data_IF_292643124340
#
_entry.id   IF_292643124340
#
_cell.length_a   1.000
_cell.length_b   1.000
_cell.length_c   1.000
_cell.angle_alpha   90.00
_cell.angle_beta   90.00
_cell.angle_gamma   90.00
#
_symmetry.space_group_name_H-M   'P 1'
#
loop_
_entity.id
_entity.type
_entity.pdbx_description
1 polymer ?
#
# COMPACT_ATOMS: atom_id res chain seq x y z
N UNK A 1 -20.86 -28.48 10.20
CA UNK A 1 -21.52 -27.26 9.95
C UNK A 1 -20.66 -27.08 8.43
N UNK A 2 -21.17 -27.31 7.08
CA UNK A 2 -20.65 -27.23 5.54
C UNK A 2 -20.38 -25.77 5.23
N UNK A 3 -18.81 -26.01 5.02
CA UNK A 3 -18.77 -24.93 4.03
C UNK A 3 -18.97 -25.09 3.09
N UNK A 4 -19.16 -23.81 2.27
CA UNK A 4 -19.79 -23.82 1.11
C UNK A 4 -18.70 -23.43 0.18
N UNK A 5 -18.78 -24.27 -0.71
CA UNK A 5 -17.63 -24.14 -1.96
C UNK A 5 -18.26 -22.78 -2.64
N UNK A 6 -16.79 -22.19 -3.07
CA UNK A 6 -16.92 -20.70 -3.79
C UNK A 6 -15.90 -20.98 -4.95
N UNK A 7 -16.90 -21.01 -6.40
CA UNK A 7 -16.47 -21.34 -7.95
C UNK A 7 -15.77 -19.93 -8.22
N UNK A 8 -15.03 -19.43 -8.28
CA UNK A 8 -14.42 -18.48 -9.09
C UNK A 8 -14.61 -18.64 -10.83
N UNK A 9 -15.80 -17.65 -10.82
CA UNK A 9 -16.35 -17.86 -11.85
C UNK A 9 -15.96 -15.97 -12.51
N UNK A 10 -14.95 -15.87 -13.64
CA UNK A 10 -13.88 -15.20 -14.19
C UNK A 10 -15.58 -14.87 -14.93
N UNK A 11 -16.45 -14.23 -15.16
CA UNK A 11 -17.40 -12.74 -15.70
C UNK A 11 -16.79 -12.12 -16.04
N UNK A 12 -16.12 -11.83 -17.90
CA UNK A 12 -15.88 -10.56 -17.92
C UNK A 12 -17.18 -9.85 -18.48
N UNK A 13 -17.77 -9.09 -17.64
CA UNK A 13 -18.40 -8.19 -18.27
C UNK A 13 -18.00 -7.11 -19.02
N UNK A 14 -18.08 -6.75 -19.95
CA UNK A 14 -17.59 -5.63 -20.72
C UNK A 14 -18.32 -4.48 -20.68
N UNK A 15 -18.38 -3.36 -19.82
CA UNK A 15 -18.09 -2.09 -19.33
C UNK A 15 -17.90 -0.95 -20.31
N UNK A 16 -18.43 -0.29 -21.26
CA UNK A 16 -17.89 1.29 -21.64
C UNK A 16 -16.61 1.70 -21.20
N UNK A 17 -15.18 1.93 -21.89
CA UNK A 17 -14.52 2.81 -21.61
C UNK A 17 -13.15 2.38 -20.60
N UNK A 18 -13.47 1.29 -19.83
CA UNK A 18 -12.29 0.96 -18.80
C UNK A 18 -11.74 -0.15 -18.80
N UNK A 19 -10.67 -0.29 -18.90
CA UNK A 19 -10.40 -2.09 -18.75
C UNK A 19 -10.83 -2.72 -17.85
N UNK A 20 -11.21 -3.93 -18.13
CA UNK A 20 -11.88 -4.68 -17.29
C UNK A 20 -11.17 -4.96 -15.74
N UNK A 21 -12.70 -4.92 -14.45
CA UNK A 21 -12.37 -4.95 -13.23
C UNK A 21 -12.81 -5.85 -13.17
N UNK A 22 -11.78 -6.96 -12.19
CA UNK A 22 -11.79 -8.20 -11.43
C UNK A 22 -12.29 -8.06 -10.28
N UNK A 23 -12.51 -9.12 -9.56
CA UNK A 23 -12.96 -8.99 -8.23
C UNK A 23 -12.46 -10.37 -8.16
N UNK A 24 -11.02 -10.31 -6.78
CA UNK A 24 -10.53 -11.09 -6.46
C UNK A 24 -10.60 -11.97 -5.32
N UNK A 25 -11.31 -11.37 -4.38
CA UNK A 25 -12.02 -12.16 -3.22
C UNK A 25 -13.44 -11.74 -2.92
N UNK A 26 -14.25 -12.70 -2.47
CA UNK A 26 -15.76 -13.02 -2.49
C UNK A 26 -16.13 -13.12 -1.04
N UNK A 27 -15.57 -12.90 -0.05
CA UNK A 27 -15.88 -13.30 1.64
C UNK A 27 -16.57 -12.23 2.26
N UNK A 28 -16.09 -10.88 1.49
CA UNK A 28 -16.80 -9.86 2.49
C UNK A 28 -16.02 -9.65 3.65
N UNK A 29 -14.87 -10.37 4.28
CA UNK A 29 -14.29 -9.92 5.06
C UNK A 29 -13.49 -8.36 5.07
N UNK A 30 -13.25 -7.73 6.61
CA UNK A 30 -12.66 -6.38 6.13
C UNK A 30 -11.13 -6.80 5.76
N UNK A 31 -10.83 -6.17 4.34
CA UNK A 31 -9.49 -6.30 4.13
C UNK A 31 -8.76 -4.92 3.74
N UNK A 32 -7.44 -4.93 3.93
CA UNK A 32 -6.82 -3.69 3.56
C UNK A 32 -5.08 -3.86 3.13
N UNK A 33 -4.50 -2.87 2.66
CA UNK A 33 -3.02 -3.27 2.10
C UNK A 33 -2.92 -4.46 1.52
N UNK A 34 -3.28 -4.73 0.36
CA UNK A 34 -2.84 -5.45 -0.42
C UNK A 34 -1.70 -5.35 -1.36
N UNK A 35 -0.94 -5.95 -1.37
CA UNK A 35 0.25 -6.11 -2.09
C UNK A 35 0.47 -7.14 -2.72
N UNK A 36 1.42 -7.14 -4.52
CA UNK A 36 2.12 -8.46 -4.90
C UNK A 36 3.69 -8.94 -4.55
N UNK A 37 3.73 -10.15 -4.61
CA UNK A 37 4.80 -10.56 -4.49
C UNK A 37 4.98 -12.22 -5.76
N UNK A 38 5.99 -12.50 -5.23
CA UNK A 38 6.34 -13.84 -6.68
C UNK A 38 6.09 -13.31 -7.87
N UNK A 39 6.36 -11.94 -8.34
CA UNK A 39 6.53 -11.45 -9.44
C UNK A 39 4.39 -11.03 -9.76
N UNK A 40 3.67 -11.33 -9.11
CA UNK A 40 2.06 -11.17 -9.13
C UNK A 40 1.61 -12.65 -9.08
N UNK A 41 2.10 -13.41 -8.68
CA UNK A 41 1.53 -14.75 -8.43
C UNK A 41 0.55 -14.98 -7.01
N UNK A 42 1.29 -14.27 -6.04
CA UNK A 42 1.13 -14.15 -4.41
C UNK A 42 0.35 -12.87 -3.96
N UNK A 43 -0.64 -12.86 -4.06
CA UNK A 43 -1.34 -11.58 -3.30
C UNK A 43 -1.28 -11.72 -1.84
N UNK A 44 -0.35 -10.73 -1.27
CA UNK A 44 -0.23 -10.36 0.32
C UNK A 44 -1.69 -9.28 1.05
N UNK A 45 -2.25 -9.84 2.23
CA UNK A 45 -2.98 -8.25 2.43
C UNK A 45 -3.48 -8.58 4.07
N UNK A 46 -3.88 -7.85 4.88
CA UNK A 46 -4.75 -7.78 6.07
C UNK A 46 -6.00 -8.00 5.89
N UNK A 47 -6.48 -8.84 6.91
CA UNK A 47 -7.36 -9.23 6.66
C UNK A 47 -8.21 -8.99 8.33
N UNK A 48 -9.27 -9.03 9.02
CA UNK A 48 -9.92 -8.95 10.47
C UNK A 48 -10.25 -10.46 10.64
N UNK A 49 -9.63 -11.20 10.61
CA UNK A 49 -9.60 -12.86 11.58
C UNK A 49 -10.98 -12.84 12.33
N UNK A 50 -10.96 -11.81 13.53
CA UNK A 50 -11.97 -11.82 14.57
C UNK A 50 -11.93 -10.45 14.74
N UNK A 51 -13.33 -9.54 15.58
CA UNK A 51 -13.76 -8.23 15.37
C UNK A 51 -12.16 -7.58 16.22
N UNK A 52 -11.44 -8.33 17.02
CA UNK A 52 -10.53 -7.75 17.39
C UNK A 52 -9.10 -8.78 17.03
N UNK A 53 -9.05 -9.01 16.14
CA UNK A 53 -7.73 -9.14 15.59
C UNK A 53 -7.61 -9.45 14.21
N UNK A 54 -6.54 -8.60 13.40
CA UNK A 54 -5.90 -8.46 12.41
C UNK A 54 -4.85 -9.33 12.00
N UNK A 55 -4.95 -10.01 10.70
CA UNK A 55 -3.97 -11.08 10.61
C UNK A 55 -3.56 -10.43 8.86
N UNK A 56 -2.06 -10.69 8.96
CA UNK A 56 -1.81 -10.88 7.42
C UNK A 56 -1.73 -12.09 6.82
N UNK A 57 -2.41 -12.37 5.35
CA UNK A 57 -2.57 -13.36 5.06
C UNK A 57 -1.88 -13.40 3.44
N UNK A 58 -1.51 -14.59 2.53
CA UNK A 58 -1.00 -14.86 1.61
C UNK A 58 -1.94 -16.18 0.76
N UNK A 59 -2.32 -15.09 -0.53
CA UNK A 59 -3.01 -15.99 -1.14
C UNK A 59 -2.57 -15.88 -2.64
N UNK A 60 -2.40 -17.48 -2.93
CA UNK A 60 -1.76 -18.15 -4.25
C UNK A 60 -3.29 -17.80 -5.14
N UNK A 61 -2.48 -17.37 -6.09
CA UNK A 61 -3.01 -16.86 -7.49
C UNK A 61 -3.16 -17.77 -8.74
N UNK A 62 -2.12 -18.90 -8.64
CA UNK A 62 -1.77 -19.85 -9.85
C UNK A 62 -3.13 -20.77 -9.61
N UNK A 63 -4.24 -20.80 -8.51
CA UNK A 63 -5.15 -21.65 -8.87
C UNK A 63 -6.23 -21.40 -8.75
N UNK A 64 -7.35 -22.14 -8.74
CA UNK A 64 -8.77 -21.58 -8.87
C UNK A 64 -9.31 -21.55 -7.57
N UNK A 65 -8.63 -22.61 -6.97
CA UNK A 65 -9.66 -23.02 -5.36
C UNK A 65 -8.40 -22.85 -4.51
N UNK A 66 -7.52 -21.68 -4.60
CA UNK A 66 -6.59 -20.81 -3.41
C UNK A 66 -7.36 -20.45 -2.44
N UNK A 67 -6.90 -20.72 -0.67
CA UNK A 67 -7.95 -19.95 0.81
C UNK A 67 -6.90 -19.37 0.78
N UNK A 68 -6.69 -18.09 1.51
CA UNK A 68 -5.91 -17.51 2.51
C UNK A 68 -5.37 -18.15 3.51
N UNK A 69 -3.59 -18.28 3.63
CA UNK A 69 -3.25 -18.60 4.68
C UNK A 69 -2.27 -17.66 5.66
N UNK A 70 -2.46 -17.95 6.90
CA UNK A 70 -1.44 -16.92 7.32
C UNK A 70 -0.45 -17.07 7.46
N UNK A 71 0.69 -15.54 7.14
CA UNK A 71 1.68 -15.47 6.94
C UNK A 71 2.74 -15.75 7.90
N UNK A 72 2.43 -15.14 9.30
CA UNK A 72 2.92 -15.48 10.40
C UNK A 72 2.43 -16.83 11.27
N UNK A 73 3.34 -17.42 12.31
CA UNK A 73 2.58 -18.47 13.76
C UNK A 73 1.74 -17.53 14.40
N UNK A 74 0.48 -18.12 14.46
CA UNK A 74 -0.42 -17.55 15.25
C UNK A 74 -0.37 -16.97 16.91
N UNK A 75 -0.42 -15.78 17.04
CA UNK A 75 -0.20 -15.13 18.27
C UNK A 75 -1.54 -14.25 18.29
N UNK A 76 -1.56 -13.26 18.82
CA UNK A 76 -2.58 -12.28 19.65
C UNK A 76 -2.13 -10.77 19.18
N UNK A 77 -0.79 -10.70 18.41
CA UNK A 77 -0.80 -9.67 17.80
C UNK A 77 -1.48 -9.49 16.52
N UNK A 78 -1.89 -7.87 16.42
CA UNK A 78 -2.50 -7.19 15.21
C UNK A 78 -1.10 -7.07 14.30
N UNK A 79 -1.00 -7.86 13.34
CA UNK A 79 -0.23 -7.90 12.15
C UNK A 79 -0.52 -7.11 10.75
N UNK A 80 -0.21 -5.76 10.61
CA UNK A 80 -0.23 -4.55 9.43
C UNK A 80 0.69 -4.14 9.12
N UNK A 81 0.01 -3.63 7.78
CA UNK A 81 1.19 -2.47 7.03
C UNK A 81 2.48 -3.31 6.69
N UNK A 82 2.00 -4.75 5.59
CA UNK A 82 3.28 -5.45 5.76
C UNK A 82 4.32 -4.53 4.26
N UNK A 83 5.31 -4.83 4.14
CA UNK A 83 6.52 -4.32 3.22
C UNK A 83 7.39 -5.72 2.90
N UNK A 84 7.77 -5.74 1.75
CA UNK A 84 8.94 -7.49 1.42
C UNK A 84 10.06 -6.12 1.12
N UNK A 85 11.04 -6.68 0.65
CA UNK A 85 12.21 -6.00 0.48
C UNK A 85 12.77 -6.73 -1.29
N UNK A 86 12.99 -6.33 -2.10
CA UNK A 86 12.97 -6.31 -3.07
C UNK A 86 13.46 -7.72 -3.62
N UNK A 87 13.98 -8.79 -2.99
CA UNK A 87 14.76 -9.86 -3.27
C UNK A 87 13.74 -10.51 -2.18
N UNK A 88 12.37 -10.38 -1.86
CA UNK A 88 11.59 -11.11 -0.69
C UNK A 88 12.55 -11.73 0.48
N UNK A 89 13.12 -11.24 0.43
CA UNK A 89 14.06 -12.11 1.79
C UNK A 89 13.76 -11.64 2.89
N UNK A 90 13.50 -10.10 3.07
CA UNK A 90 12.92 -9.84 4.16
C UNK A 90 11.57 -9.00 4.59
N UNK A 91 11.00 -9.09 5.48
CA UNK A 91 9.89 -8.27 5.46
C UNK A 91 9.51 -7.35 6.99
N UNK A 92 8.92 -6.37 6.81
CA UNK A 92 8.82 -5.14 7.36
C UNK A 92 7.11 -5.36 7.91
N UNK A 93 6.80 -5.28 8.92
CA UNK A 93 5.64 -5.34 9.08
C UNK A 93 5.51 -4.12 10.69
N UNK A 94 3.99 -3.68 11.26
CA UNK A 94 3.61 -2.95 12.71
C UNK A 94 2.88 -3.74 13.40
N UNK A 95 3.47 -4.58 14.01
CA UNK A 95 2.73 -5.30 15.10
C UNK A 95 2.42 -4.96 16.55
N UNK A 96 1.38 -4.82 16.55
CA UNK A 96 0.88 -4.52 18.43
C UNK A 96 -0.21 -5.55 19.15
N UNK A 97 -0.85 -5.05 20.39
CA UNK A 97 -0.87 -6.14 21.59
C UNK A 97 -2.03 -5.32 21.60
N UNK A 98 -3.92 -5.39 21.72
CA UNK A 98 -4.78 -4.89 21.65
C UNK A 98 -4.87 -3.54 21.43
N UNK A 99 -4.83 -2.10 22.54
CA UNK A 99 -4.75 -0.97 22.11
C UNK A 99 -3.14 -0.19 22.45
N UNK A 100 -1.91 -1.48 22.83
CA UNK A 100 -0.76 -0.88 23.35
C UNK A 100 -0.01 -0.53 22.34
N UNK A 101 1.29 0.30 22.54
CA UNK A 101 2.54 0.39 21.92
C UNK A 101 2.98 -0.19 21.12
N UNK A 102 2.46 -0.20 19.32
CA UNK A 102 2.77 -0.93 18.37
C UNK A 102 4.65 -0.88 18.45
N UNK A 103 5.01 -1.83 18.00
CA UNK A 103 6.70 -2.25 17.60
C UNK A 103 6.44 -2.30 15.41
N UNK A 104 7.45 -1.81 14.92
CA UNK A 104 7.97 -1.97 13.80
C UNK A 104 8.58 -3.46 13.82
N UNK A 105 8.90 -4.79 13.20
CA UNK A 105 9.45 -5.69 13.21
C UNK A 105 10.22 -5.94 11.66
N UNK A 106 10.88 -5.93 11.58
CA UNK A 106 12.04 -6.32 10.39
C UNK A 106 12.57 -7.81 10.46
N UNK A 107 11.67 -8.86 9.68
CA UNK A 107 12.16 -10.43 10.11
C UNK A 107 12.97 -10.83 8.32
N UNK A 108 13.91 -11.11 8.85
CA UNK A 108 14.94 -11.90 7.92
C UNK A 108 14.06 -13.70 7.40
N UNK A 109 13.46 -14.28 6.47
CA UNK A 109 12.64 -15.15 6.33
C UNK A 109 13.33 -16.18 6.56
N UNK A 110 14.41 -16.34 5.64
CA UNK A 110 15.25 -17.24 5.47
C UNK A 110 16.43 -17.17 7.18
N UNK A 111 16.88 -16.66 7.88
CA UNK A 111 17.26 -16.80 9.19
C UNK A 111 16.08 -17.05 10.09
N UNK A 112 15.04 -16.96 9.88
CA UNK A 112 13.62 -16.73 11.29
C UNK A 112 14.60 -16.08 12.20
N UNK A 113 15.01 -14.72 11.71
CA UNK A 113 15.28 -13.76 12.94
C UNK A 113 14.95 -12.49 12.87
N UNK A 114 14.43 -11.74 13.83
CA UNK A 114 13.43 -10.37 14.03
C UNK A 114 14.36 -9.29 14.68
N UNK A 115 14.56 -8.04 13.43
CA UNK A 115 15.00 -6.96 14.13
C UNK A 115 13.83 -6.19 14.85
N UNK A 116 13.94 -5.62 16.16
CA UNK A 116 12.58 -4.97 16.33
C UNK A 116 12.90 -3.64 16.64
N UNK A 117 12.30 -2.23 16.23
CA UNK A 117 12.71 -0.85 16.06
C UNK A 117 11.80 -0.91 17.07
N UNK A 118 12.47 0.15 18.04
CA UNK A 118 11.66 0.88 19.58
C UNK A 118 12.01 2.24 19.12
N UNK A 119 11.12 2.98 19.76
CA UNK A 119 11.49 4.78 19.43
C UNK A 119 11.05 5.16 20.96
N UNK A 120 11.60 6.19 21.76
CA UNK A 120 11.04 6.40 22.93
C UNK A 120 9.35 6.87 23.11
N UNK A 121 9.12 7.26 22.20
CA UNK A 121 7.41 7.06 21.85
C UNK A 121 6.35 6.60 22.37
N UNK A 122 5.08 7.12 22.11
CA UNK A 122 4.14 5.88 21.92
C UNK A 122 3.10 5.86 20.68
N UNK A 123 3.92 6.35 19.90
CA UNK A 123 2.96 6.53 18.26
C UNK A 123 2.90 4.91 17.95
N UNK A 124 2.36 4.85 17.02
CA UNK A 124 1.99 3.75 16.18
C UNK A 124 3.26 4.29 15.32
N UNK A 125 3.87 2.65 14.69
CA UNK A 125 4.67 2.40 13.32
C UNK A 125 3.35 2.24 12.33
N UNK A 126 3.86 3.18 11.15
CA UNK A 126 2.74 3.23 10.06
C UNK A 126 4.20 2.87 8.71
N UNK A 127 3.11 2.52 7.73
CA UNK A 127 3.30 2.21 6.37
C UNK A 127 5.11 2.07 5.99
N UNK A 128 5.94 1.18 6.51
CA UNK A 128 7.03 0.56 6.26
C UNK A 128 7.11 0.53 4.55
N UNK A 129 8.10 0.63 4.25
CA UNK A 129 8.86 0.06 2.65
C UNK A 129 10.08 0.11 2.81
N UNK A 130 10.50 -0.61 1.91
CA UNK A 130 12.22 -1.27 2.06
C UNK A 130 12.45 -0.06 0.97
N UNK A 131 14.06 0.24 1.05
CA UNK A 131 14.81 1.21 -0.35
C UNK A 131 14.79 0.28 -1.06
N UNK A 132 15.27 0.86 -2.40
CA UNK A 132 14.81 -0.42 -3.52
C UNK A 132 16.48 -0.89 -3.76
N UNK A 133 17.83 -0.83 -2.60
CA UNK A 133 18.78 -1.38 -3.10
C UNK A 133 18.53 -2.36 -1.27
N UNK A 134 17.64 -2.46 -0.81
CA UNK A 134 16.96 -3.31 0.20
C UNK A 134 17.63 -3.26 1.25
N UNK A 135 18.59 -2.16 1.71
CA UNK A 135 19.32 -2.13 2.59
C UNK A 135 18.64 -1.48 4.04
N UNK A 136 17.50 -0.57 4.12
CA UNK A 136 16.55 0.01 5.31
C UNK A 136 14.70 0.07 4.71
N UNK A 137 14.64 0.22 5.73
CA UNK A 137 13.29 0.58 6.21
C UNK A 137 13.38 1.90 6.21
N UNK A 138 12.08 2.12 5.54
CA UNK A 138 11.33 4.07 5.84
C UNK A 138 10.17 3.48 6.46
N UNK A 139 9.88 4.20 7.43
CA UNK A 139 8.46 4.23 7.91
C UNK A 139 7.82 5.57 8.70
N UNK A 140 6.54 5.49 9.29
CA UNK A 140 6.52 6.76 9.91
C UNK A 140 6.21 6.76 11.21
N UNK A 141 6.78 7.36 12.06
CA UNK A 141 6.51 7.56 13.67
C UNK A 141 6.28 9.02 13.78
N UNK A 142 5.72 8.83 15.24
CA UNK A 142 5.60 10.33 15.82
C UNK A 142 6.20 10.26 16.63
N UNK A 143 7.54 10.48 17.15
CA UNK A 143 8.53 10.45 18.53
C UNK A 143 8.32 11.71 19.13
N UNK A 144 8.37 12.97 18.68
CA UNK A 144 8.09 14.09 18.97
C UNK A 144 7.29 15.10 18.09
N UNK A 145 6.15 15.53 18.41
CA UNK A 145 5.51 16.68 17.51
C UNK A 145 4.29 15.40 16.16
N UNK A 146 4.18 15.98 14.98
CA UNK A 146 3.77 15.41 13.93
C UNK A 146 4.36 13.69 13.91
N UNK A 147 3.36 12.88 12.87
CA UNK A 147 3.97 12.12 12.34
C UNK A 147 5.61 12.17 11.50
N UNK A 148 6.52 11.70 11.74
CA UNK A 148 7.31 12.57 10.18
C UNK A 148 7.59 10.61 9.35
N UNK A 149 8.49 10.80 8.58
CA UNK A 149 9.62 9.25 7.97
C UNK A 149 10.58 9.62 8.50
N UNK A 150 10.96 8.38 8.94
CA UNK A 150 12.27 8.14 9.48
C UNK A 150 12.60 7.04 8.62
N UNK A 151 14.35 6.31 8.67
CA UNK A 151 14.74 5.31 8.00
C UNK A 151 15.63 4.77 9.36
N UNK A 152 15.95 3.51 8.81
CA UNK A 152 16.76 2.19 9.56
C UNK A 152 17.43 1.44 8.87
N UNK A 153 18.35 0.76 9.43
CA UNK A 153 18.80 -0.54 8.57
C UNK A 153 18.41 -1.57 9.18
N UNK A 154 18.82 -3.25 8.64
CA UNK A 154 17.73 -4.34 8.80
C UNK A 154 18.24 -4.70 10.10
N UNK A 155 19.05 -4.11 10.50
CA UNK A 155 19.21 -4.33 12.42
C UNK A 155 18.21 -3.96 13.15
N UNK A 156 17.81 -2.92 12.95
CA UNK A 156 17.03 -2.18 14.11
C UNK A 156 17.84 -0.70 14.17
N UNK A 157 19.07 -0.42 13.36
CA UNK A 157 19.90 0.68 14.35
C UNK A 157 19.95 1.75 12.87
N UNK A 158 20.95 2.52 13.42
CA UNK A 158 21.15 3.80 12.39
C UNK A 158 19.79 4.94 11.79
N UNK A 159 18.99 4.87 12.95
CA UNK A 159 17.89 5.48 12.64
C UNK A 159 18.38 6.92 12.37
N UNK A 160 17.25 7.10 11.05
CA UNK A 160 17.52 8.94 10.69
C UNK A 160 16.42 9.35 10.59
N UNK A 161 15.85 10.51 10.98
CA UNK A 161 14.81 10.85 10.18
C UNK A 161 14.80 11.59 8.95
N UNK A 162 13.72 11.93 8.73
CA UNK A 162 13.75 11.92 6.74
C UNK A 162 13.02 13.20 6.74
N UNK A 163 12.03 13.20 6.79
CA UNK A 163 11.07 14.57 7.20
C UNK A 163 10.99 15.64 8.50
N UNK A 164 11.12 16.84 8.50
CA UNK A 164 10.56 17.69 9.58
C UNK A 164 10.07 18.47 9.16
N UNK A 165 8.53 18.17 9.14
CA UNK A 165 7.52 19.29 8.79
C UNK A 165 6.51 19.73 10.07
N UNK A 166 5.45 20.43 9.60
CA UNK A 166 4.21 20.94 10.89
C UNK A 166 3.64 19.83 10.88
N UNK A 167 3.11 19.35 9.47
CA UNK A 167 2.34 18.27 9.14
C UNK A 167 2.50 16.99 9.39
N UNK A 168 1.60 16.34 9.61
CA UNK A 168 1.69 14.31 9.57
C UNK A 168 2.80 13.98 7.95
N UNK A 169 3.26 13.21 7.99
CA UNK A 169 4.21 12.53 6.97
C UNK A 169 4.01 10.91 6.84
N UNK A 170 3.29 10.15 5.82
CA UNK A 170 2.57 9.25 5.40
C UNK A 170 2.74 8.40 3.73
N UNK A 171 2.62 7.18 4.05
CA UNK A 171 2.85 5.99 3.26
C UNK A 171 3.86 6.56 1.64
N UNK A 172 5.56 6.40 2.24
CA UNK A 172 6.47 6.69 1.42
C UNK A 172 6.52 5.60 0.54
N UNK A 173 6.70 5.89 -1.16
CA UNK A 173 7.05 4.95 -2.33
C UNK A 173 8.03 5.33 -2.90
N UNK A 174 9.30 4.68 -3.19
CA UNK A 174 10.04 5.07 -3.97
C UNK A 174 9.41 4.88 -5.37
N UNK A 175 10.91 5.60 -6.50
CA UNK A 175 11.15 5.42 -7.99
C UNK A 175 11.74 3.96 -7.75
N UNK A 176 11.73 3.42 -8.71
CA UNK A 176 12.43 2.34 -9.02
C UNK A 176 14.07 2.34 -9.16
N UNK A 177 14.37 3.22 -9.63
CA UNK A 177 15.84 4.22 -9.70
C UNK A 177 15.99 4.10 -8.10
N UNK A 178 15.27 4.50 -7.30
CA UNK A 178 15.74 5.09 -5.73
C UNK A 178 16.30 6.30 -5.69
N UNK A 179 16.37 7.16 -6.50
CA UNK A 179 16.70 8.48 -6.30
C UNK A 179 15.57 9.37 -6.07
N UNK A 180 14.05 9.22 -5.94
CA UNK A 180 13.39 9.66 -5.69
C UNK A 180 11.89 9.05 -4.93
N UNK A 181 11.50 9.56 -3.89
CA UNK A 181 10.40 9.08 -2.89
C UNK A 181 8.88 9.81 -3.39
N UNK A 182 8.00 9.23 -3.30
CA UNK A 182 6.71 10.03 -2.83
C UNK A 182 5.95 9.81 -1.48
N UNK A 183 5.11 10.41 -1.00
CA UNK A 183 4.43 10.53 -0.04
C UNK A 183 3.48 11.69 0.49
N UNK A 184 2.58 11.19 1.17
CA UNK A 184 1.44 12.06 1.59
C UNK A 184 1.92 12.97 2.76
N UNK A 185 1.51 14.32 2.92
CA UNK A 185 2.13 15.04 4.01
C UNK A 185 0.82 16.12 3.91
N UNK A 186 0.50 16.29 5.04
CA UNK A 186 -0.68 17.34 5.52
C UNK A 186 -0.17 18.96 6.36
N UNK A 187 0.77 19.27 5.85
CA UNK A 187 1.24 20.85 6.18
C UNK A 187 0.77 21.79 5.28
N UNK A 188 -0.14 21.59 4.36
CA UNK A 188 -0.84 22.21 3.85
C UNK A 188 -2.30 22.71 4.58
N UNK A 189 -2.79 22.09 5.18
CA UNK A 189 -4.39 21.62 6.10
C UNK A 189 -4.53 20.63 5.31
N UNK A 190 -4.31 19.94 4.22
CA UNK A 190 -5.35 18.79 4.11
C UNK A 190 -4.18 17.78 3.23
N UNK A 191 -3.89 16.15 3.54
CA UNK A 191 -2.54 15.40 2.83
C UNK A 191 -2.80 15.62 1.25
N UNK A 192 -1.26 15.97 0.48
CA UNK A 192 -1.43 16.06 -0.56
C UNK A 192 0.19 15.38 -0.22
N UNK A 193 0.32 14.91 -2.02
CA UNK A 193 1.41 14.02 -2.09
C UNK A 193 2.70 15.11 -2.71
N UNK A 194 3.37 14.80 -2.17
CA UNK A 194 5.02 15.48 -2.92
C UNK A 194 6.00 14.47 -3.24
N UNK A 195 7.02 14.51 -3.78
CA UNK A 195 7.93 13.69 -3.86
C UNK A 195 9.10 14.54 -3.52
N UNK A 196 9.83 13.54 -3.43
CA UNK A 196 11.44 14.05 -2.58
C UNK A 196 12.60 13.68 -3.62
N UNK A 197 13.43 14.61 -3.55
CA UNK A 197 15.10 13.85 -3.82
C UNK A 197 15.69 13.59 -2.85
N UNK A 198 16.40 11.93 -2.83
CA UNK A 198 16.84 11.24 -1.87
C UNK A 198 18.00 11.95 -1.55
N UNK A 199 18.78 12.16 -2.22
CA UNK A 199 20.05 13.04 -2.09
C UNK A 199 20.10 13.95 -1.83
N UNK A 200 19.72 14.79 -2.58
CA UNK A 200 19.46 16.40 -1.92
C UNK A 200 18.63 16.69 -0.67
N UNK A 201 17.57 16.22 -0.67
CA UNK A 201 16.70 16.17 0.18
C UNK A 201 15.25 17.25 -0.55
N UNK A 202 15.54 18.01 -1.34
CA UNK A 202 14.71 19.04 -2.00
C UNK A 202 13.26 18.22 -2.23
N UNK A 203 12.00 18.83 -1.57
CA UNK A 203 10.63 18.43 -2.31
C UNK A 203 10.24 19.12 -3.08
N UNK A 204 9.06 18.58 -3.64
CA UNK A 204 8.38 19.45 -4.95
C UNK A 204 6.94 18.64 -4.40
N UNK A 205 5.67 19.16 -4.33
CA UNK A 205 4.33 19.11 -3.99
C UNK A 205 3.60 18.62 -5.67
N UNK A 206 3.15 17.64 -5.74
CA UNK A 206 2.81 17.00 -7.05
C UNK A 206 1.00 17.50 -6.98
N UNK A 207 0.19 17.55 -6.32
CA UNK A 207 -0.99 17.42 -5.93
C UNK A 207 -1.65 18.93 -5.33
N UNK A 208 -2.59 19.79 -5.46
CA UNK A 208 -3.14 20.75 -4.73
C UNK A 208 -4.48 20.99 -4.95
N UNK A 209 -4.95 20.27 -3.87
CA UNK A 209 -6.60 20.65 -4.01
C UNK A 209 -7.05 21.10 -2.88
N UNK A 210 -8.02 20.87 -2.13
CA UNK A 210 -9.49 21.36 -0.96
C UNK A 210 -9.54 19.98 -0.45
N UNK A 211 -9.10 19.00 -1.20
CA UNK A 211 -9.50 17.39 -0.89
C UNK A 211 -8.08 16.87 -0.23
N UNK A 212 -8.21 15.70 0.87
CA UNK A 212 -7.10 14.73 0.82
C UNK A 212 -6.84 14.02 -0.45
N UNK A 213 -5.57 14.19 -0.83
CA UNK A 213 -4.94 12.74 -1.52
C UNK A 213 -3.77 12.31 -0.79
N UNK A 214 -3.63 10.69 -0.77
CA UNK A 214 -3.30 9.82 0.03
C UNK A 214 -2.78 8.31 -0.13
N UNK A 215 -2.10 7.58 0.30
CA UNK A 215 -1.38 6.65 -0.22
C UNK A 215 -0.60 6.49 -1.68
N UNK A 216 0.10 7.50 -1.92
CA UNK A 216 0.87 7.24 -3.38
C UNK A 216 1.19 5.80 -3.41
N UNK A 217 1.28 5.14 -4.52
CA UNK A 217 2.34 4.59 -5.16
C UNK A 217 3.07 4.62 -6.56
N UNK A 218 4.09 4.34 -6.54
CA UNK A 218 4.87 4.44 -7.97
C UNK A 218 5.31 3.55 -8.70
N UNK A 219 5.15 3.34 -10.24
CA UNK A 219 4.06 1.86 -10.91
C UNK A 219 5.82 1.65 -10.62
N UNK A 220 5.75 -0.16 -11.25
CA UNK A 220 6.85 -0.78 -11.52
C UNK A 220 7.85 0.40 -12.22
N UNK A 221 7.63 0.81 -13.32
CA UNK A 221 8.76 1.00 -14.32
C UNK A 221 8.92 3.12 -14.17
N UNK A 222 8.39 3.08 -12.85
CA UNK A 222 8.43 4.84 -12.25
C UNK A 222 7.51 6.12 -12.86
N UNK A 223 7.13 5.63 -14.13
CA UNK A 223 6.37 6.75 -14.60
C UNK A 223 5.17 7.20 -14.01
N UNK A 224 4.76 6.77 -13.38
CA UNK A 224 2.83 7.14 -12.73
C UNK A 224 2.80 6.46 -11.69
N UNK A 225 1.83 7.11 -10.59
CA UNK A 225 1.51 7.20 -9.13
C UNK A 225 0.42 6.91 -9.38
N UNK A 226 -0.23 5.35 -8.87
CA UNK A 226 -1.50 5.81 -7.94
C UNK A 226 -1.63 6.04 -6.80
N UNK A 227 -2.65 6.84 -6.54
CA UNK A 227 -3.31 7.40 -5.07
C UNK A 227 -4.70 7.57 -5.63
N UNK A 228 -5.21 7.38 -3.70
CA UNK A 228 -6.55 8.02 -3.31
C UNK A 228 -6.91 8.80 -3.46
N UNK A 229 -8.06 9.27 -3.70
CA UNK A 229 -8.56 11.14 -3.73
C UNK A 229 -9.89 10.80 -3.08
N UNK A 230 -10.46 11.85 -2.50
CA UNK A 230 -11.86 12.23 -1.91
C UNK A 230 -12.81 13.23 -3.05
N UNK A 231 -11.68 13.93 -3.52
CA UNK A 231 -12.47 14.88 -5.11
C UNK A 231 -13.66 14.89 -5.27
N UNK A 232 -14.34 13.63 -5.64
CA UNK A 232 -15.55 13.06 -6.48
C UNK A 232 -16.59 12.83 -5.05
N UNK A 233 -16.34 13.00 -3.84
CA UNK A 233 -17.44 12.70 -3.08
C UNK A 233 -16.80 11.58 -2.18
N UNK A 234 -16.39 10.90 -2.48
CA UNK A 234 -16.00 9.52 -1.52
C UNK A 234 -14.56 8.85 -1.63
N UNK A 235 -14.28 8.13 -1.40
CA UNK A 235 -12.76 7.09 -2.14
C UNK A 235 -12.81 6.73 -3.23
N UNK A 236 -11.63 7.24 -4.12
CA UNK A 236 -11.74 6.30 -5.26
C UNK A 236 -10.17 6.56 -5.48
N UNK A 237 -9.73 5.43 -6.33
CA UNK A 237 -8.66 5.36 -7.02
C UNK A 237 -8.26 6.51 -8.48
N UNK A 238 -7.05 7.05 -8.44
CA UNK A 238 -6.58 7.94 -9.22
C UNK A 238 -4.51 7.77 -9.64
N UNK A 239 -4.47 7.85 -10.85
CA UNK A 239 -3.63 7.64 -11.31
C UNK A 239 -3.19 8.78 -12.06
N UNK A 240 -2.09 9.75 -11.72
CA UNK A 240 -1.51 10.24 -12.40
C UNK A 240 0.12 10.27 -12.90
N UNK A 241 1.34 10.73 -13.88
CA UNK A 241 2.07 10.79 -14.29
C UNK A 241 2.72 11.37 -13.11
N UNK A 242 4.16 10.53 -12.97
CA UNK A 242 5.33 11.11 -11.76
C UNK A 242 5.76 12.54 -11.85
N UNK A 243 5.20 13.10 -12.53
CA UNK A 243 5.06 14.76 -12.63
C UNK A 243 3.93 15.79 -11.98
N UNK A 244 3.03 14.79 -11.52
CA UNK A 244 1.55 15.11 -11.27
C UNK A 244 0.65 15.23 -11.73
N UNK A 245 1.38 15.40 -13.47
CA UNK A 245 0.20 15.65 -14.71
C UNK A 245 -0.56 14.90 -14.79
N UNK A 246 -1.38 14.71 -15.91
CA UNK A 246 -2.62 13.69 -16.38
C UNK A 246 -3.14 13.23 -15.42
N UNK A 247 -3.84 13.70 -14.67
CA UNK A 247 -4.60 13.12 -13.27
C UNK A 247 -5.79 12.51 -13.57
N UNK A 248 -5.65 11.14 -14.03
CA UNK A 248 -7.32 10.32 -14.68
C UNK A 248 -7.83 8.96 -12.82
N UNK A 249 -9.31 9.19 -12.98
CA UNK A 249 -10.01 8.32 -12.20
C UNK A 249 -10.31 7.23 -12.95
N UNK A 250 -9.78 6.18 -11.65
CA UNK A 250 -9.61 4.75 -11.88
C UNK A 250 -11.03 4.01 -11.44
N UNK A 251 -11.78 4.57 -10.68
CA UNK A 251 -12.54 3.54 -10.13
C UNK A 251 -13.53 4.48 -9.66
N UNK A 252 -15.27 3.97 -9.72
CA UNK A 252 -15.91 4.81 -9.78
C UNK A 252 -17.46 4.39 -9.33
N UNK A 253 -17.14 3.97 -7.86
CA UNK A 253 -17.86 3.46 -7.51
C UNK A 253 -18.75 4.04 -6.55
N UNK A 254 -20.39 3.93 -6.17
CA UNK A 254 -20.98 4.71 -4.60
C UNK A 254 -20.66 4.82 -3.42
N UNK A 255 -19.57 3.54 -3.40
CA UNK A 255 -19.12 3.10 -2.04
C UNK A 255 -17.57 3.53 -2.15
N UNK A 256 -16.74 3.02 -0.70
CA UNK A 256 -15.07 3.28 -0.53
C UNK A 256 -13.70 2.49 -1.52
N UNK A 257 -13.47 2.90 -2.83
CA UNK A 257 -12.31 2.28 -2.88
C UNK A 257 -10.71 3.03 -2.34
N UNK A 258 -9.81 2.00 -1.75
CA UNK A 258 -8.96 2.24 -1.33
C UNK A 258 -7.96 1.37 -1.25
N UNK A 259 -6.77 1.51 -0.92
CA UNK A 259 -5.20 0.51 -0.62
C UNK A 259 -5.08 0.30 -1.96
N UNK A 260 -4.84 1.41 -2.75
CA UNK A 260 -4.06 1.08 -4.10
C UNK A 260 -2.57 0.50 -3.88
N UNK A 261 -2.73 -0.56 -4.87
CA UNK A 261 -1.15 -0.65 -4.83
C UNK A 261 -0.90 -1.44 -6.79
N UNK A 262 -0.17 -1.62 -7.38
CA UNK A 262 0.46 -1.54 -8.41
C UNK A 262 0.96 -3.21 -8.87
N UNK A 263 0.08 -3.88 -9.67
CA UNK A 263 0.38 -5.44 -10.20
C UNK A 263 2.08 -4.65 -10.78
N UNK A 264 2.83 -5.98 -10.70
CA UNK A 264 4.48 -6.23 -11.36
C UNK A 264 4.32 -5.65 -12.58
N UNK A 265 3.21 -6.15 -13.45
CA UNK A 265 3.30 -5.14 -14.69
C UNK A 265 2.71 -4.44 -15.07
N UNK A 266 2.86 -3.31 -14.13
CA UNK A 266 2.57 -1.80 -14.43
C UNK A 266 1.38 -1.60 -14.72
N UNK A 267 0.54 -2.57 -15.37
CA UNK A 267 -0.79 -2.34 -16.42
C UNK A 267 -2.35 -1.77 -15.73
N UNK A 268 -1.80 -2.79 -14.38
CA UNK A 268 -3.04 -3.16 -13.51
C UNK A 268 -2.88 -2.27 -11.75
N UNK A 269 -3.70 -2.48 -11.33
CA UNK A 269 -3.71 -1.88 -9.80
C UNK A 269 -4.95 -2.75 -8.71
N UNK A 270 -4.50 -3.46 -8.08
CA UNK A 270 -5.00 -4.06 -7.05
C UNK A 270 -5.36 -2.75 -5.86
N UNK A 271 -6.81 -3.23 -5.39
CA UNK A 271 -7.57 -2.37 -4.38
C UNK A 271 -8.21 -2.80 -3.60
N UNK A 272 -8.77 -2.44 -2.38
CA UNK A 272 -9.93 -2.82 -1.45
C UNK A 272 -11.28 -1.53 -1.83
N UNK A 273 -12.24 -2.52 -2.50
CA UNK A 273 -13.58 -1.74 -2.86
C UNK A 273 -14.55 -2.27 -1.74
N UNK A 274 -15.43 -1.52 -1.04
CA UNK A 274 -16.60 -1.46 -0.30
C UNK A 274 -17.89 -1.55 -1.34
N UNK A 275 -18.58 -2.57 -1.56
CA UNK A 275 -19.78 -2.71 -1.59
C UNK A 275 -20.59 -3.59 -0.97
N UNK A 276 -21.81 -2.69 -1.34
CA UNK A 276 -22.83 -3.61 -0.49
C UNK A 276 -22.44 -4.03 0.93
N UNK A 277 -21.94 -3.16 1.70
CA UNK A 277 -20.99 -3.08 2.70
C UNK A 277 -20.30 -4.23 3.10
N UNK A 278 -19.80 -5.04 1.97
CA UNK A 278 -18.74 -6.15 2.26
C UNK A 278 -17.40 -5.25 1.32
N UNK A 279 -16.26 -5.33 1.82
CA UNK A 279 -14.81 -5.31 1.64
C UNK A 279 -14.28 -6.74 0.70
N UNK A 280 -13.96 -6.17 -0.43
CA UNK A 280 -13.07 -7.55 -1.36
C UNK A 280 -11.92 -6.56 -2.09
N UNK A 281 -11.28 -7.60 -2.22
CA UNK A 281 -9.59 -6.94 -2.88
C UNK A 281 -10.43 -7.12 -4.52
N UNK A 282 -10.09 -5.98 -5.46
CA UNK A 282 -10.36 -6.39 -6.93
C UNK A 282 -9.27 -5.76 -7.61
N UNK A 283 -9.12 -5.98 -8.86
CA UNK A 283 -7.75 -5.86 -9.75
C UNK A 283 -8.63 -4.76 -10.87
N UNK A 284 -8.12 -3.68 -11.15
CA UNK A 284 -8.51 -2.66 -12.25
C UNK A 284 -7.33 -2.64 -13.07
N UNK A 285 -7.66 -2.83 -14.87
CA UNK A 285 -6.79 -2.15 -15.40
C UNK A 285 -6.56 -0.66 -15.71
N UNK A 286 -5.35 -0.01 -15.66
CA UNK A 286 -4.95 1.45 -16.19
C UNK A 286 -5.46 1.37 -17.81
N UNK A 287 -6.26 3.02 -18.47
CA UNK A 287 -6.40 3.10 -19.28
C UNK A 287 -5.31 3.39 -20.34
N UNK A 288 -5.15 2.71 -21.52
CA UNK A 288 -3.86 2.98 -21.73
C UNK A 288 -4.06 4.52 -22.51
N UNK A 289 -3.57 5.19 -22.87
CA UNK A 289 -3.24 6.62 -23.59
C UNK A 289 -3.87 5.94 -24.93
N UNK A 290 -4.61 7.11 -25.65
CA UNK A 290 -5.48 6.87 -26.83
C UNK A 290 -4.21 7.44 -27.97
N UNK A 291 -4.08 6.36 -28.72
CA UNK A 291 -2.81 6.41 -29.54
C UNK A 291 -3.46 7.84 -30.52
N UNK A 292 -3.31 9.25 -30.72
CA UNK A 292 -4.09 9.54 -31.57
C UNK A 292 -2.85 9.71 -33.04
N UNK A 293 -3.39 8.53 -33.92
CA UNK A 293 -2.95 8.62 -35.13
C UNK A 293 -3.06 9.72 -36.29
N UNK A 294 -2.34 10.30 -36.16
CA UNK A 294 -1.96 11.86 -36.76
C UNK A 294 -2.40 11.29 -38.45
N UNK A 295 -3.74 11.89 -38.67
CA UNK A 295 -4.19 11.55 -39.74
C UNK A 295 -3.25 13.04 -41.27
#
# INVERSE_FOLDING_TARGET
>A
MSLSKFVILAVSLGFNGYAGEERITYDGSNKRDPIFIAQGKTLVYCLDETDDLIRTVSLDLSGPESEPVPLFDADRSHQTEIAYSPDERFVSFSECVGNLTGKLVIRDLAAKKDAIINHSGRGAYRTPVFTVDGKRVIYAFAEKGPMQLWSVDLEGKDKKQLTETEGLSHWPSFTPNGEQMVFANSRENNYEIYIREIESGEEGRLTKNRIMDIRPRVSPDGSKICFVSTRDGNYEIYVMNIDGSDVVRITDNEERDDFPSWHPDGNRIVYVSERDGQKDIFLAGIPKPIEVTAK
#
